data_IF_090186137474
#
_entry.id   IF_090186137474
#
_cell.length_a   1.000
_cell.length_b   1.000
_cell.length_c   1.000
_cell.angle_alpha   90.00
_cell.angle_beta   90.00
_cell.angle_gamma   90.00
#
_symmetry.space_group_name_H-M   'P 1'
#
loop_
_entity.id
_entity.type
_entity.pdbx_description
1 polymer ?
#
# COMPACT_ATOMS: atom_id res chain seq x y z
N UNK A 1 -27.73 29.90 -0.90
CA UNK A 1 -28.72 29.28 -1.46
C UNK A 1 -28.17 28.67 -2.76
N UNK A 2 -27.61 27.69 -2.78
CA UNK A 2 -27.01 26.83 -3.95
C UNK A 2 -26.51 25.36 -3.25
N UNK A 3 -27.27 24.64 -4.21
CA UNK A 3 -27.67 23.09 -3.88
C UNK A 3 -25.99 22.19 -3.42
N UNK A 4 -26.70 21.78 -2.29
CA UNK A 4 -25.40 20.63 -2.41
C UNK A 4 -25.80 19.25 -3.24
N UNK A 5 -25.28 19.33 -4.20
CA UNK A 5 -25.28 17.84 -5.11
C UNK A 5 -24.83 16.92 -4.38
N UNK A 6 -25.62 16.34 -3.01
CA UNK A 6 -24.86 15.30 -3.06
C UNK A 6 -25.19 14.08 -3.59
N UNK A 7 -24.04 13.55 -4.04
CA UNK A 7 -23.51 12.68 -5.01
C UNK A 7 -23.77 10.89 -4.23
N UNK A 8 -25.29 11.12 -4.16
CA UNK A 8 -25.15 9.65 -3.60
C UNK A 8 -24.55 8.28 -4.17
N UNK A 9 -23.80 8.33 -3.27
CA UNK A 9 -22.61 6.88 -3.75
C UNK A 9 -23.69 5.37 -3.15
N UNK A 10 -24.02 4.98 -4.47
CA UNK A 10 -24.61 3.99 -4.61
C UNK A 10 -23.69 2.78 -4.06
N UNK A 11 -23.25 2.54 -2.66
CA UNK A 11 -22.19 1.67 -2.48
C UNK A 11 -22.93 0.75 -1.53
N UNK A 12 -24.52 0.81 -1.64
CA UNK A 12 -25.08 -0.66 -1.25
C UNK A 12 -25.35 -1.55 -2.09
N UNK A 13 -24.69 -2.00 -2.96
CA UNK A 13 -24.55 -3.40 -3.61
C UNK A 13 -24.81 -4.45 -2.39
N UNK A 14 -26.04 -5.08 -2.70
CA UNK A 14 -27.14 -6.27 -2.16
C UNK A 14 -25.85 -7.53 -1.68
N UNK A 15 -25.42 -7.25 -0.23
CA UNK A 15 -24.34 -8.24 -0.16
C UNK A 15 -24.98 -9.67 0.24
N UNK A 16 -26.19 -9.72 0.35
CA UNK A 16 -27.23 -11.16 0.64
C UNK A 16 -26.34 -11.79 -0.81
N UNK A 17 -26.77 -11.25 -1.55
CA UNK A 17 -26.72 -12.17 -3.30
C UNK A 17 -25.70 -12.50 -3.20
N UNK A 18 -24.03 -12.21 -2.58
CA UNK A 18 -22.80 -12.44 -3.21
C UNK A 18 -22.80 -13.88 -1.69
N UNK A 19 -23.11 -14.25 -1.11
CA UNK A 19 -22.57 -15.64 -0.33
C UNK A 19 -22.96 -16.69 -0.97
N UNK A 20 -23.70 -17.21 -1.73
CA UNK A 20 -23.80 -18.36 -2.48
C UNK A 20 -23.32 -18.60 -3.72
N UNK A 21 -22.57 -17.29 -4.36
CA UNK A 21 -21.28 -17.33 -5.35
C UNK A 21 -20.03 -17.08 -5.09
N UNK A 22 -19.95 -16.96 -3.67
CA UNK A 22 -18.23 -17.42 -3.25
C UNK A 22 -17.64 -18.88 -3.30
N UNK A 23 -18.55 -19.80 -3.17
CA UNK A 23 -18.49 -21.38 -2.78
C UNK A 23 -17.29 -22.09 -4.04
N UNK A 24 -18.21 -21.89 -5.17
CA UNK A 24 -17.25 -22.23 -5.93
C UNK A 24 -15.59 -22.10 -5.99
N UNK A 25 -15.63 -21.03 -6.43
CA UNK A 25 -14.52 -20.46 -6.61
C UNK A 25 -13.15 -20.75 -4.99
N UNK A 26 -13.89 -20.64 -3.98
CA UNK A 26 -13.52 -21.36 -2.81
C UNK A 26 -13.17 -22.77 -2.83
N UNK A 27 -14.00 -23.54 -3.64
CA UNK A 27 -13.73 -24.84 -3.50
C UNK A 27 -12.45 -25.53 -4.82
N UNK A 28 -12.48 -24.76 -5.86
CA UNK A 28 -11.60 -24.58 -6.90
C UNK A 28 -10.08 -23.78 -6.32
N UNK A 29 -10.13 -23.02 -5.58
CA UNK A 29 -8.77 -22.57 -4.91
C UNK A 29 -8.22 -23.28 -3.61
N UNK A 30 -8.92 -23.92 -2.57
CA UNK A 30 -9.01 -25.17 -2.17
C UNK A 30 -8.23 -26.12 -2.37
N UNK A 31 -8.79 -27.03 -3.57
CA UNK A 31 -8.73 -28.44 -4.41
C UNK A 31 -7.17 -27.92 -5.07
N UNK A 32 -6.99 -27.26 -5.58
CA UNK A 32 -5.69 -26.66 -6.36
C UNK A 32 -4.45 -26.26 -5.84
N UNK A 33 -4.86 -25.79 -4.52
CA UNK A 33 -4.23 -25.48 -3.48
C UNK A 33 -3.31 -26.96 -2.63
N UNK A 34 -4.12 -27.60 -2.27
CA UNK A 34 -4.25 -29.22 -1.94
C UNK A 34 -3.25 -30.13 -3.20
N UNK A 35 -3.56 -30.07 -4.34
CA UNK A 35 -2.58 -30.51 -5.14
C UNK A 35 -1.27 -30.04 -5.23
N UNK A 36 -1.25 -28.43 -4.95
CA UNK A 36 0.13 -28.59 -4.90
C UNK A 36 0.69 -28.86 -3.31
N UNK A 37 0.53 -29.88 -2.72
CA UNK A 37 1.07 -30.21 -1.11
C UNK A 37 0.70 -29.58 0.11
N UNK A 38 0.22 -28.55 -0.61
CA UNK A 38 0.18 -27.78 1.00
C UNK A 38 -1.54 -28.47 1.52
N UNK A 39 -2.10 -28.25 2.83
CA UNK A 39 -2.60 -28.63 3.69
C UNK A 39 -3.79 -27.86 4.34
N UNK A 40 -4.59 -28.90 4.55
CA UNK A 40 -5.98 -27.88 4.54
C UNK A 40 -5.88 -26.77 5.84
N UNK A 41 -5.52 -27.29 6.84
CA UNK A 41 -5.06 -26.29 7.83
C UNK A 41 -3.65 -24.79 7.09
N UNK A 42 -3.36 -25.41 6.65
CA UNK A 42 -1.98 -24.13 5.58
C UNK A 42 -3.05 -23.26 4.57
N UNK A 43 -3.79 -23.67 4.15
CA UNK A 43 -4.68 -23.03 3.08
C UNK A 43 -5.70 -22.44 4.17
N UNK A 44 -6.63 -22.70 5.32
CA UNK A 44 -6.88 -21.88 6.22
C UNK A 44 -6.68 -20.62 6.15
N UNK A 45 -5.25 -21.13 7.08
CA UNK A 45 -4.49 -19.56 7.40
C UNK A 45 -4.17 -18.90 6.56
N UNK A 46 -3.89 -19.59 4.72
CA UNK A 46 -3.91 -18.22 3.92
C UNK A 46 -5.03 -17.37 3.72
N UNK A 47 -6.25 -18.48 3.40
CA UNK A 47 -7.62 -17.59 3.69
C UNK A 47 -8.06 -16.51 5.25
N UNK A 48 -7.65 -17.24 6.21
CA UNK A 48 -7.96 -16.08 7.28
C UNK A 48 -6.54 -14.81 7.25
N UNK A 49 -5.81 -14.89 6.50
CA UNK A 49 -5.04 -13.66 6.68
C UNK A 49 -5.39 -13.10 5.55
N UNK A 50 -6.02 -13.06 4.72
CA UNK A 50 -6.80 -12.27 3.47
C UNK A 50 -7.97 -10.99 4.29
N UNK A 51 -8.27 -12.07 5.46
CA UNK A 51 -9.59 -10.53 6.10
C UNK A 51 -10.68 -10.55 5.39
N UNK A 52 -11.41 -9.31 5.14
CA UNK A 52 -12.37 -8.98 4.21
C UNK A 52 -11.97 -9.09 2.95
N UNK A 53 -10.89 -9.71 2.36
CA UNK A 53 -10.61 -8.99 1.14
C UNK A 53 -10.70 -10.54 0.44
N UNK A 54 -11.22 -11.74 1.39
CA UNK A 54 -11.46 -13.28 0.76
C UNK A 54 -12.75 -13.20 -0.08
N UNK A 55 -13.68 -12.55 0.76
CA UNK A 55 -14.49 -12.28 -0.22
C UNK A 55 -14.76 -12.13 -1.56
N UNK A 56 -14.22 -10.88 -2.00
CA UNK A 56 -13.71 -10.47 -3.16
C UNK A 56 -13.25 -11.52 -4.01
N UNK A 57 -12.25 -12.56 -3.56
CA UNK A 57 -11.22 -12.90 -4.16
C UNK A 57 -12.46 -14.07 -4.52
N UNK A 58 -12.77 -15.05 -3.82
CA UNK A 58 -13.31 -16.08 -3.95
C UNK A 58 -14.57 -16.19 -5.06
N UNK A 59 -15.25 -14.76 -4.48
CA UNK A 59 -16.27 -14.36 -5.86
C UNK A 59 -16.16 -14.21 -7.32
N UNK A 60 -14.61 -13.53 -7.52
CA UNK A 60 -13.85 -13.29 -8.89
C UNK A 60 -12.69 -14.83 -9.41
N UNK A 61 -12.59 -15.99 -8.25
CA UNK A 61 -12.23 -17.05 -8.35
C UNK A 61 -13.51 -17.85 -8.71
N UNK A 62 -15.01 -17.96 -9.01
CA UNK A 62 -15.99 -18.61 -8.92
C UNK A 62 -16.47 -18.21 -10.18
N UNK A 63 -16.46 -16.93 -10.64
CA UNK A 63 -16.46 -16.62 -12.27
C UNK A 63 -15.37 -17.26 -13.20
N UNK A 64 -14.02 -17.74 -12.55
CA UNK A 64 -13.23 -18.38 -13.34
C UNK A 64 -13.48 -19.60 -13.06
N UNK A 65 -14.39 -20.08 -12.13
CA UNK A 65 -14.04 -21.67 -12.08
C UNK A 65 -14.89 -22.12 -12.69
N UNK A 66 -16.29 -21.30 -13.25
CA UNK A 66 -17.15 -21.46 -14.45
C UNK A 66 -16.84 -21.17 -15.72
N UNK A 67 -16.13 -20.27 -15.90
CA UNK A 67 -15.33 -20.22 -17.23
C UNK A 67 -14.32 -21.53 -17.66
N UNK A 68 -13.76 -22.35 -16.51
CA UNK A 68 -12.67 -23.30 -16.68
C UNK A 68 -13.62 -24.55 -16.90
N UNK A 69 -14.89 -24.53 -16.23
CA UNK A 69 -15.29 -25.82 -16.44
C UNK A 69 -16.34 -25.95 -17.87
N UNK A 70 -16.64 -24.65 -18.58
CA UNK A 70 -16.98 -24.32 -19.78
C UNK A 70 -16.38 -25.07 -20.62
N UNK A 71 -14.83 -24.62 -20.72
CA UNK A 71 -13.50 -25.30 -21.30
C UNK A 71 -13.34 -26.97 -20.83
N UNK A 72 -14.08 -27.67 -20.21
CA UNK A 72 -13.90 -29.24 -19.67
C UNK A 72 -12.75 -29.15 -19.16
N UNK A 73 -12.18 -28.14 -18.59
CA UNK A 73 -11.04 -28.10 -17.75
C UNK A 73 -11.40 -28.52 -16.41
N UNK A 74 -9.93 -29.53 -16.26
CA UNK A 74 -10.08 -30.48 -14.38
C UNK A 74 -8.77 -29.43 -13.65
N UNK A 75 -8.92 -29.50 -12.39
CA UNK A 75 -8.45 -28.72 -11.63
C UNK A 75 -6.66 -29.29 -11.45
N UNK A 76 -6.46 -30.54 -11.54
CA UNK A 76 -5.07 -31.32 -12.18
C UNK A 76 -4.48 -30.31 -13.18
N UNK A 77 -5.03 -30.23 -14.55
CA UNK A 77 -4.53 -29.39 -15.76
C UNK A 77 -4.44 -27.96 -15.19
N UNK A 78 -5.51 -27.09 -14.25
CA UNK A 78 -5.03 -26.47 -14.08
C UNK A 78 -3.90 -25.89 -13.28
N UNK A 79 -3.07 -26.86 -12.52
CA UNK A 79 -2.20 -27.46 -11.46
C UNK A 79 -0.81 -27.61 -12.36
N UNK A 80 -0.86 -27.81 -13.01
CA UNK A 80 0.08 -28.39 -14.65
C UNK A 80 0.15 -27.30 -15.40
N UNK A 81 -0.37 -25.97 -15.24
CA UNK A 81 -0.18 -25.58 -16.34
C UNK A 81 0.57 -24.69 -16.59
N UNK A 82 1.64 -24.96 -17.97
CA UNK A 82 3.08 -24.42 -18.06
C UNK A 82 2.86 -23.10 -18.20
N UNK A 83 1.65 -22.37 -19.21
CA UNK A 83 1.60 -20.76 -19.38
C UNK A 83 0.48 -20.13 -18.67
N UNK A 84 -0.09 -19.76 -17.23
CA UNK A 84 -1.03 -19.33 -17.11
C UNK A 84 -1.76 -18.43 -17.51
N UNK A 85 -0.73 -17.21 -18.13
CA UNK A 85 -0.67 -16.18 -19.25
C UNK A 85 -1.73 -16.17 -20.10
N UNK A 86 -1.32 -17.08 -20.84
CA UNK A 86 -2.39 -17.82 -21.98
C UNK A 86 -4.16 -18.00 -21.34
N UNK A 87 -4.30 -18.65 -20.49
CA UNK A 87 -5.66 -18.90 -19.63
C UNK A 87 -6.36 -17.49 -19.59
N UNK A 88 -5.29 -16.63 -18.78
CA UNK A 88 -5.81 -15.55 -17.72
C UNK A 88 -6.34 -14.62 -18.95
N UNK A 89 -5.42 -14.70 -20.51
CA UNK A 89 -5.91 -13.88 -21.42
C UNK A 89 -7.17 -13.80 -21.93
N UNK A 90 -7.09 -15.54 -22.41
CA UNK A 90 -8.15 -15.81 -22.82
C UNK A 90 -9.48 -15.74 -21.89
N UNK A 91 -9.75 -15.55 -20.83
CA UNK A 91 -10.44 -15.55 -19.45
C UNK A 91 -10.93 -14.33 -19.89
N UNK A 92 -9.72 -12.80 -19.49
CA UNK A 92 -10.25 -11.29 -19.58
C UNK A 92 -10.79 -11.57 -20.91
N UNK A 93 -10.88 -11.91 -22.03
CA UNK A 93 -11.33 -11.81 -23.18
C UNK A 93 -13.13 -12.31 -23.07
N UNK A 94 -13.04 -13.38 -22.63
CA UNK A 94 -14.14 -14.20 -22.17
C UNK A 94 -14.97 -13.33 -21.05
N UNK A 95 -14.51 -12.18 -20.12
CA UNK A 95 -15.43 -11.47 -19.57
C UNK A 95 -15.99 -10.28 -20.34
N UNK A 96 -17.03 -10.31 -21.11
CA UNK A 96 -17.80 -10.01 -22.12
C UNK A 96 -17.76 -8.09 -22.12
N UNK A 97 -17.74 -7.92 -22.88
CA UNK A 97 -17.28 -6.23 -23.23
C UNK A 97 -18.49 -5.13 -22.02
N UNK A 98 -19.62 -6.13 -21.61
CA UNK A 98 -20.04 -5.32 -20.43
C UNK A 98 -19.57 -5.04 -19.14
N UNK A 99 -18.46 -5.93 -18.73
CA UNK A 99 -17.42 -5.47 -17.52
C UNK A 99 -16.92 -4.27 -17.55
N UNK A 100 -17.01 -3.25 -16.77
CA UNK A 100 -16.08 -2.42 -16.61
C UNK A 100 -14.63 -2.56 -16.63
N UNK A 101 -13.95 -2.08 -16.97
CA UNK A 101 -12.34 -2.16 -16.84
C UNK A 101 -11.84 -2.46 -15.53
N UNK A 102 -12.21 -2.10 -14.70
CA UNK A 102 -12.08 -2.14 -12.89
C UNK A 102 -12.55 -3.33 -12.52
N UNK A 103 -13.41 -4.01 -12.78
CA UNK A 103 -14.20 -5.58 -12.73
C UNK A 103 -12.91 -6.23 -13.60
N UNK A 104 -12.68 -6.49 -14.88
CA UNK A 104 -11.31 -6.93 -15.68
C UNK A 104 -10.21 -6.89 -15.30
N UNK A 105 -10.08 -5.60 -14.53
CA UNK A 105 -8.49 -5.83 -13.70
C UNK A 105 -8.31 -6.23 -12.77
N UNK A 106 -9.69 -6.33 -11.91
CA UNK A 106 -9.78 -7.24 -10.48
C UNK A 106 -9.76 -8.64 -10.98
N UNK A 107 -10.72 -8.94 -11.83
CA UNK A 107 -10.47 -10.44 -11.91
C UNK A 107 -8.77 -10.90 -12.40
N UNK A 108 -8.14 -10.19 -13.17
CA UNK A 108 -6.58 -10.33 -13.74
C UNK A 108 -5.88 -10.46 -12.52
N UNK A 109 -5.82 -9.50 -11.16
CA UNK A 109 -5.59 -9.56 -10.29
C UNK A 109 -5.43 -10.71 -9.25
N UNK A 110 -7.06 -11.10 -8.91
CA UNK A 110 -7.30 -12.37 -8.51
C UNK A 110 -6.57 -13.58 -8.98
N UNK A 111 -6.64 -14.20 -10.06
CA UNK A 111 -6.17 -15.11 -10.92
C UNK A 111 -4.83 -15.09 -11.23
N UNK A 112 -3.76 -13.98 -11.07
CA UNK A 112 -2.58 -13.94 -11.10
C UNK A 112 -2.33 -14.39 -9.51
N UNK A 113 -2.36 -13.83 -8.53
CA UNK A 113 -2.37 -14.19 -7.20
C UNK A 113 -2.61 -15.73 -6.79
N UNK A 114 -3.70 -16.41 -7.41
CA UNK A 114 -4.25 -17.58 -7.42
C UNK A 114 -2.87 -18.65 -7.82
N UNK A 115 -2.62 -18.46 -9.08
CA UNK A 115 -1.40 -19.01 -9.72
C UNK A 115 -0.02 -18.57 -9.08
N UNK A 116 0.03 -17.63 -8.83
CA UNK A 116 1.35 -17.99 -7.64
C UNK A 116 1.49 -18.56 -6.75
N UNK A 117 0.08 -18.23 -5.73
CA UNK A 117 -0.03 -19.51 -4.55
C UNK A 117 0.19 -20.80 -5.27
N UNK A 118 0.17 -21.35 -6.05
CA UNK A 118 0.16 -22.50 -6.93
C UNK A 118 1.62 -22.62 -7.24
N UNK A 119 2.65 -21.92 -6.92
CA UNK A 119 3.91 -22.27 -7.26
C UNK A 119 4.22 -21.85 -8.34
N UNK A 120 3.64 -20.98 -9.00
CA UNK A 120 4.14 -20.50 -10.98
C UNK A 120 4.80 -19.56 -10.67
N UNK A 121 5.82 -19.16 -11.47
CA UNK A 121 6.91 -18.11 -11.48
C UNK A 121 6.28 -16.80 -12.47
N UNK A 122 6.42 -15.68 -11.96
CA UNK A 122 5.85 -14.63 -11.70
C UNK A 122 5.67 -14.17 -13.49
N UNK A 123 6.88 -14.83 -14.17
CA UNK A 123 7.22 -14.24 -15.69
C UNK A 123 6.01 -15.22 -16.56
N UNK A 124 5.81 -16.36 -16.09
CA UNK A 124 4.62 -17.25 -16.65
C UNK A 124 2.99 -17.18 -16.69
N UNK A 125 3.00 -16.15 -15.26
CA UNK A 125 1.57 -15.18 -15.32
C UNK A 125 1.30 -14.10 -15.66
N UNK A 126 2.97 -13.38 -15.89
CA UNK A 126 2.58 -11.72 -16.47
C UNK A 126 3.83 -12.13 -17.76
N UNK A 127 3.46 -12.01 -18.83
CA UNK A 127 5.03 -11.61 -20.27
C UNK A 127 4.01 -10.53 -20.36
N UNK A 128 5.01 -10.17 -21.44
CA UNK A 128 4.96 -8.68 -22.39
C UNK A 128 3.19 -8.90 -23.14
N UNK A 129 2.85 -9.69 -23.97
CA UNK A 129 2.31 -10.30 -24.56
C UNK A 129 0.75 -10.03 -23.81
N UNK A 130 0.69 -10.42 -22.45
CA UNK A 130 -0.62 -9.99 -21.65
C UNK A 130 -0.36 -8.73 -20.65
N UNK A 131 0.77 -8.17 -20.68
CA UNK A 131 0.65 -6.89 -20.63
C UNK A 131 0.26 -5.64 -21.33
N UNK A 132 0.44 -6.38 -22.38
CA UNK A 132 0.02 -4.97 -23.54
C UNK A 132 -1.52 -5.29 -23.76
N UNK A 133 -2.39 -6.41 -23.48
CA UNK A 133 -3.66 -6.83 -23.68
C UNK A 133 -4.27 -6.19 -22.50
N UNK A 134 -3.45 -5.85 -21.50
CA UNK A 134 -4.03 -5.43 -20.15
C UNK A 134 -4.05 -3.74 -20.27
N UNK A 135 -3.01 -3.21 -20.80
CA UNK A 135 -2.81 -1.99 -21.12
C UNK A 135 -3.98 -0.80 -21.26
N UNK A 136 -4.99 -1.40 -22.59
CA UNK A 136 -5.88 -0.24 -22.63
C UNK A 136 -7.26 -0.29 -21.49
N UNK A 137 -6.80 -1.23 -21.04
CA UNK A 137 -8.25 -1.36 -19.50
C UNK A 137 -7.70 -0.67 -18.38
N UNK A 138 -6.06 -0.83 -18.36
CA UNK A 138 -5.46 -0.25 -16.88
C UNK A 138 -5.13 1.35 -17.36
N UNK A 139 -5.09 1.49 -18.55
CA UNK A 139 -5.01 3.04 -19.13
C UNK A 139 -6.40 3.94 -18.86
N UNK A 140 -7.39 3.10 -19.18
CA UNK A 140 -8.83 3.41 -19.21
C UNK A 140 -9.31 3.84 -17.71
N UNK A 141 -8.57 3.34 -16.85
CA UNK A 141 -9.37 3.11 -15.45
C UNK A 141 -7.95 3.91 -14.40
N UNK A 142 -6.42 3.90 -15.00
CA UNK A 142 -5.70 5.40 -14.18
C UNK A 142 -6.50 6.66 -14.32
N UNK A 143 -6.30 6.68 -13.18
CA UNK A 143 -7.18 8.27 -12.20
C UNK A 143 -6.06 9.56 -12.88
N UNK A 144 -6.70 10.08 -13.79
CA UNK A 144 -5.98 11.69 -14.37
C UNK A 144 -5.12 12.29 -12.99
N UNK A 145 -3.85 12.15 -13.21
CA UNK A 145 -2.94 12.40 -12.13
C UNK A 145 -2.41 14.17 -12.12
N UNK A 146 -3.93 14.63 -12.05
CA UNK A 146 -3.83 16.09 -12.11
C UNK A 146 -2.78 16.55 -10.87
N UNK A 147 -1.98 18.24 -11.54
CA UNK A 147 -1.48 18.59 -10.53
C UNK A 147 -2.10 19.30 -9.43
N UNK A 148 -2.30 19.01 -8.20
CA UNK A 148 -2.94 19.00 -7.35
C UNK A 148 -2.49 20.22 -6.68
N UNK A 149 -3.04 21.60 -6.91
CA UNK A 149 -2.45 22.71 -6.89
C UNK A 149 -2.23 22.65 -5.26
N UNK A 150 -1.27 22.75 -4.61
CA UNK A 150 -0.90 22.90 -2.86
C UNK A 150 -0.50 24.55 -3.08
N UNK A 151 -1.64 25.34 -2.94
CA UNK A 151 -1.97 26.70 -2.48
C UNK A 151 -1.29 26.87 -1.34
N UNK A 152 -0.32 26.04 -0.14
CA UNK A 152 -0.48 26.50 1.28
C UNK A 152 1.24 25.54 1.73
N UNK A 153 2.18 25.77 0.32
CA UNK A 153 3.74 25.19 0.31
C UNK A 153 4.23 26.55 0.91
N UNK A 154 3.91 27.41 0.48
CA UNK A 154 4.26 28.75 0.94
C UNK A 154 4.24 29.12 2.18
N UNK A 155 2.72 28.57 2.65
CA UNK A 155 2.48 28.55 3.96
C UNK A 155 2.99 27.80 4.60
N UNK A 156 3.39 26.97 4.90
CA UNK A 156 3.72 25.62 5.29
C UNK A 156 5.32 26.23 4.96
N UNK A 157 6.04 26.56 4.67
CA UNK A 157 7.41 27.38 4.30
C UNK A 157 7.78 28.38 5.36
N UNK A 158 6.73 29.20 5.43
CA UNK A 158 6.30 30.85 6.26
C UNK A 158 6.20 30.19 7.76
N UNK A 159 5.66 29.55 8.37
CA UNK A 159 5.25 28.98 9.50
C UNK A 159 6.22 27.59 9.75
N UNK A 160 7.13 26.74 9.28
CA UNK A 160 8.71 26.80 9.51
C UNK A 160 9.44 27.40 10.31
N UNK A 161 9.28 28.52 9.52
CA UNK A 161 10.45 29.77 9.38
C UNK A 161 10.32 30.14 10.35
N UNK A 162 8.99 30.90 10.80
CA UNK A 162 8.82 31.63 12.04
C UNK A 162 8.95 30.96 13.30
N UNK A 163 8.42 29.40 13.34
CA UNK A 163 8.79 28.60 14.19
C UNK A 163 10.59 28.59 14.49
N UNK A 164 10.83 28.65 13.68
CA UNK A 164 12.66 28.29 13.74
C UNK A 164 13.11 29.49 13.93
N UNK A 165 12.70 31.20 13.87
CA UNK A 165 12.89 32.43 14.57
C UNK A 165 13.08 32.12 16.24
N UNK A 166 11.73 31.36 16.55
CA UNK A 166 11.24 30.96 18.05
C UNK A 166 12.24 30.29 18.56
N UNK A 167 12.61 29.45 17.97
CA UNK A 167 13.41 28.57 18.78
C UNK A 167 14.81 28.93 18.33
N UNK A 168 15.06 30.05 17.78
CA UNK A 168 16.70 30.58 17.81
C UNK A 168 16.81 31.47 19.38
N UNK A 169 15.47 32.21 19.62
CA UNK A 169 15.21 32.91 20.49
C UNK A 169 14.86 32.01 22.40
N UNK A 170 14.83 30.65 22.11
CA UNK A 170 14.17 30.06 22.63
C UNK A 170 13.41 29.71 23.36
N UNK A 171 12.13 30.19 22.58
CA UNK A 171 10.78 30.32 22.92
C UNK A 171 9.81 29.42 22.96
N UNK A 172 10.50 28.01 22.26
CA UNK A 172 9.49 27.11 22.13
C UNK A 172 9.48 26.27 22.82
N UNK A 173 8.63 25.73 23.14
CA UNK A 173 8.20 24.27 24.16
C UNK A 173 9.05 22.82 23.47
N UNK A 174 9.01 21.66 23.91
CA UNK A 174 9.34 20.28 23.60
C UNK A 174 8.44 19.96 22.42
N UNK A 175 6.79 20.43 22.74
CA UNK A 175 5.62 19.48 21.96
C UNK A 175 5.73 20.52 20.13
N UNK A 176 6.25 21.88 20.67
CA UNK A 176 6.31 22.97 19.69
C UNK A 176 7.38 22.24 18.64
N UNK A 177 8.66 22.47 18.70
CA UNK A 177 9.80 21.26 18.54
C UNK A 177 9.90 20.03 17.94
N UNK A 178 9.36 19.25 18.49
CA UNK A 178 8.31 17.90 18.14
C UNK A 178 7.76 18.22 16.81
N UNK A 179 6.71 18.56 16.75
CA UNK A 179 5.97 19.38 15.47
C UNK A 179 6.38 19.43 14.53
N UNK A 180 7.71 20.61 14.76
CA UNK A 180 8.54 21.18 13.50
C UNK A 180 9.25 19.84 13.03
N UNK A 181 9.75 19.20 13.69
CA UNK A 181 10.79 18.48 13.62
C UNK A 181 9.97 17.16 12.83
N UNK A 182 8.69 16.42 13.34
CA UNK A 182 8.19 15.53 12.80
C UNK A 182 7.69 16.07 11.11
N UNK A 183 7.70 17.08 11.27
CA UNK A 183 6.79 17.67 10.23
C UNK A 183 7.62 17.63 8.76
N UNK A 184 9.40 18.47 9.45
CA UNK A 184 10.11 18.73 7.97
C UNK A 184 10.72 17.38 8.38
N UNK A 185 10.34 15.74 8.91
CA UNK A 185 11.14 14.86 8.57
C UNK A 185 9.97 13.89 7.67
N UNK A 186 8.83 14.39 7.42
CA UNK A 186 7.93 13.92 6.38
C UNK A 186 7.85 14.49 5.38
N UNK A 187 7.93 16.03 5.36
CA UNK A 187 8.29 16.54 3.99
C UNK A 187 9.86 16.02 2.82
N UNK A 188 10.51 15.86 3.94
CA UNK A 188 11.72 15.43 3.38
C UNK A 188 11.83 14.03 3.00
N UNK A 189 11.51 13.00 4.14
CA UNK A 189 11.73 11.60 3.36
C UNK A 189 9.76 11.11 2.46
N UNK A 190 9.01 12.28 2.68
CA UNK A 190 7.67 11.58 2.51
C UNK A 190 7.24 10.29 2.66
N UNK A 191 7.80 10.38 4.60
CA UNK A 191 6.93 9.18 4.82
C UNK A 191 6.18 9.61 5.67
N UNK A 192 4.69 8.49 5.70
CA UNK A 192 3.70 8.85 6.35
C UNK A 192 3.59 9.09 8.10
N UNK A 193 3.03 9.31 8.61
CA UNK A 193 2.80 9.79 10.18
C UNK A 193 3.18 8.34 10.80
N UNK A 194 2.53 7.40 10.57
CA UNK A 194 2.68 5.82 10.89
C UNK A 194 4.49 5.26 10.38
N UNK A 195 4.90 5.58 9.14
CA UNK A 195 5.80 5.16 9.41
C UNK A 195 7.03 6.18 10.17
N UNK A 196 7.08 7.14 10.62
CA UNK A 196 7.63 8.06 10.92
C UNK A 196 7.52 7.76 12.54
N UNK A 197 6.15 6.99 13.13
CA UNK A 197 5.99 6.98 14.30
C UNK A 197 6.69 5.84 15.01
N UNK A 198 7.44 4.55 13.85
CA UNK A 198 7.74 3.14 14.21
C UNK A 198 9.56 3.44 13.52
N UNK A 199 9.51 4.42 13.18
CA UNK A 199 10.91 4.91 12.61
C UNK A 199 12.02 4.70 14.39
N UNK A 200 13.58 4.30 13.61
CA UNK A 200 14.13 4.55 14.30
C UNK A 200 15.53 5.42 13.97
N UNK A 201 15.84 6.36 14.73
CA UNK A 201 16.97 7.49 14.25
C UNK A 201 18.12 6.62 14.50
N UNK A 202 18.70 7.11 13.86
CA UNK A 202 20.42 6.80 14.29
C UNK A 202 21.32 8.01 13.93
N UNK A 203 21.50 8.94 15.07
CA UNK A 203 22.32 10.06 15.18
C UNK A 203 23.85 9.47 15.12
N UNK A 204 24.38 9.86 13.91
CA UNK A 204 26.03 9.25 14.26
C UNK A 204 26.93 10.69 14.71
N UNK A 205 27.25 10.64 15.73
CA UNK A 205 27.87 11.15 16.81
C UNK A 205 29.46 11.94 15.81
N UNK A 206 30.04 11.21 14.72
CA UNK A 206 30.75 11.66 14.26
C UNK A 206 30.73 12.56 13.05
N UNK A 207 29.51 12.50 12.36
CA UNK A 207 28.82 13.57 11.53
C UNK A 207 27.65 14.30 11.92
N UNK A 208 28.06 15.20 12.73
CA UNK A 208 26.76 15.92 13.40
C UNK A 208 25.90 16.54 12.16
N UNK A 209 26.24 16.57 10.69
CA UNK A 209 25.61 17.21 10.00
C UNK A 209 24.91 15.76 9.00
N UNK A 210 24.60 14.22 9.48
CA UNK A 210 23.80 13.50 9.43
C UNK A 210 22.86 13.13 10.55
N UNK A 211 21.39 12.67 9.65
CA UNK A 211 21.02 11.98 10.74
C UNK A 211 20.23 10.18 9.76
N UNK A 212 19.98 9.28 9.75
CA UNK A 212 19.61 7.90 9.29
C UNK A 212 18.37 7.66 9.98
N UNK A 213 17.16 7.49 9.38
CA UNK A 213 15.80 7.40 9.91
C UNK A 213 15.69 5.70 9.21
N UNK A 214 15.25 4.95 9.77
CA UNK A 214 15.23 3.32 9.27
C UNK A 214 13.65 2.91 9.77
N UNK A 215 13.03 2.70 9.22
CA UNK A 215 11.43 2.34 9.25
C UNK A 215 10.92 1.17 7.99
N UNK A 216 9.87 0.22 8.64
CA UNK A 216 9.47 -0.23 7.58
C UNK A 216 8.36 0.25 7.05
N UNK A 217 7.99 0.13 5.56
CA UNK A 217 7.38 0.40 4.72
C UNK A 217 5.73 -0.72 4.60
N UNK A 218 4.99 0.23 4.93
CA UNK A 218 3.50 -0.85 5.04
C UNK A 218 2.73 -1.38 3.99
N UNK A 219 3.39 -0.25 2.83
CA UNK A 219 2.52 -0.20 1.75
C UNK A 219 3.54 -0.77 0.57
N UNK A 220 3.21 -1.49 -0.77
CA UNK A 220 3.99 -2.03 -1.75
C UNK A 220 4.83 -0.58 -2.34
N UNK A 221 6.34 -1.04 -2.34
CA UNK A 221 6.95 -2.33 -2.23
C UNK A 221 7.46 -2.15 -0.46
N UNK A 222 6.75 -3.33 0.18
CA UNK A 222 6.74 -3.43 1.39
C UNK A 222 8.03 -3.71 1.89
N UNK A 223 8.93 -3.26 3.07
CA UNK A 223 10.24 -3.54 3.12
C UNK A 223 10.81 -2.60 4.08
N UNK A 224 11.91 -2.95 4.59
CA UNK A 224 12.72 -1.85 5.40
C UNK A 224 13.60 -0.92 4.14
N UNK A 225 12.87 0.28 4.80
CA UNK A 225 14.10 1.57 4.61
C UNK A 225 14.78 2.31 5.15
N UNK A 226 15.42 2.57 4.58
CA UNK A 226 16.63 3.40 5.27
C UNK A 226 16.69 5.16 4.24
N UNK A 227 16.78 5.98 5.29
CA UNK A 227 16.90 7.34 4.42
C UNK A 227 17.26 8.11 5.12
N UNK A 228 18.71 8.77 4.67
CA UNK A 228 19.93 9.85 5.56
C UNK A 228 19.38 11.28 4.82
N UNK A 229 18.91 11.93 6.50
CA UNK A 229 18.81 13.24 5.76
C UNK A 229 19.81 14.18 6.02
N UNK A 230 20.53 14.57 5.10
CA UNK A 230 21.57 15.63 5.49
C UNK A 230 21.15 17.30 6.01
N UNK A 231 22.15 17.87 6.52
CA UNK A 231 21.73 19.09 7.28
C UNK A 231 21.82 20.04 5.46
N UNK A 232 20.17 20.57 5.73
CA UNK A 232 20.01 21.62 4.62
C UNK A 232 20.92 22.89 4.99
N UNK A 233 21.87 23.46 3.74
CA UNK A 233 22.28 24.68 3.88
C UNK A 233 21.25 25.90 4.09
N UNK A 234 19.98 26.05 4.00
CA UNK A 234 19.21 27.18 4.63
C UNK A 234 19.25 26.47 6.22
N UNK A 235 19.98 27.56 6.84
CA UNK A 235 19.44 27.24 8.66
C UNK A 235 18.44 27.17 9.12
N UNK A 236 16.76 27.56 8.83
CA UNK A 236 15.94 27.96 8.92
C UNK A 236 15.19 26.55 8.40
N UNK A 237 15.52 26.17 7.16
CA UNK A 237 14.46 24.25 7.27
C UNK A 237 16.04 23.42 7.63
N UNK A 238 16.71 23.89 8.51
CA UNK A 238 17.77 22.59 8.55
C UNK A 238 17.04 21.37 9.44
N UNK A 239 16.62 20.39 9.27
CA UNK A 239 15.70 19.16 9.34
C UNK A 239 16.80 18.84 10.79
N UNK A 240 18.46 18.55 10.63
CA UNK A 240 18.99 18.53 11.51
C UNK A 240 19.10 18.95 12.77
N UNK A 241 18.94 20.21 12.77
CA UNK A 241 18.96 21.38 13.57
C UNK A 241 18.09 21.06 14.25
N UNK A 242 16.73 21.18 13.98
CA UNK A 242 15.43 21.58 14.32
C UNK A 242 15.64 20.20 15.86
N UNK A 243 15.54 18.64 14.81
CA UNK A 243 15.83 17.27 15.33
C UNK A 243 16.66 17.27 16.86
N UNK A 244 18.01 17.98 17.01
CA UNK A 244 18.76 17.75 17.71
C UNK A 244 18.45 18.78 18.74
N UNK A 245 18.02 20.10 18.52
CA UNK A 245 17.12 21.08 19.26
C UNK A 245 16.01 20.49 20.36
N UNK A 246 15.08 19.36 19.61
CA UNK A 246 14.22 18.96 20.47
C UNK A 246 14.64 17.91 21.28
N UNK A 247 15.98 17.05 21.11
CA UNK A 247 16.20 16.14 21.62
C UNK A 247 17.23 16.24 22.88
N UNK A 248 17.37 18.12 22.83
CA UNK A 248 18.25 18.25 23.69
C UNK A 248 17.25 18.83 24.92
N UNK A 249 16.09 19.71 24.29
CA UNK A 249 15.18 19.77 25.58
C UNK A 249 14.66 18.59 25.80
N UNK A 250 14.69 17.22 25.30
CA UNK A 250 14.27 16.52 25.58
C UNK A 250 15.08 15.67 26.96
N UNK A 251 16.63 15.60 26.81
CA UNK A 251 17.07 15.61 28.00
C UNK A 251 17.31 15.93 29.49
N UNK A 252 17.02 17.50 28.99
CA UNK A 252 17.15 18.43 30.07
C UNK A 252 15.82 18.25 31.07
N UNK A 253 14.58 17.59 30.52
CA UNK A 253 13.59 17.31 30.79
C UNK A 253 13.45 16.61 31.92
N UNK A 254 14.03 15.36 32.18
CA UNK A 254 14.05 14.28 32.69
C UNK A 254 12.43 13.35 32.68
N UNK A 255 11.74 13.84 31.89
CA UNK A 255 10.22 13.25 31.95
C UNK A 255 9.97 12.29 30.86
N UNK A 256 10.48 11.43 30.96
CA UNK A 256 9.99 10.18 30.04
C UNK A 256 8.63 9.76 30.08
N UNK A 257 7.97 10.40 29.59
CA UNK A 257 6.53 10.26 29.21
C UNK A 257 6.31 9.25 28.28
N UNK A 258 5.22 8.40 29.16
CA UNK A 258 5.01 7.22 28.11
C UNK A 258 4.39 7.17 26.55
N UNK A 259 4.20 8.45 25.95
CA UNK A 259 3.86 8.65 24.82
C UNK A 259 5.09 9.05 23.91
N UNK A 260 6.14 8.84 24.05
CA UNK A 260 7.24 9.16 23.25
C UNK A 260 7.40 8.23 21.50
N UNK A 261 7.16 9.16 20.83
CA UNK A 261 7.19 8.59 19.43
C UNK A 261 8.44 8.05 18.79
N UNK A 262 9.95 8.45 19.69
CA UNK A 262 11.45 7.85 19.22
C UNK A 262 11.94 7.49 20.92
N UNK A 263 12.09 6.13 21.21
CA UNK A 263 12.71 5.82 22.17
C UNK A 263 14.04 5.44 21.67
N UNK A 264 15.05 6.82 22.26
CA UNK A 264 16.61 6.34 22.31
C UNK A 264 16.59 4.96 22.94
#
# INVERSE_FOLDING_TARGET
MDEEEQSETTSGEDWDFLGRRGEKGEQLFKECLLNTGLTGQRIQGIIDGWHGNWKRQAYSLTIFAEYWAQQSGTVLQLSTLEQPYHKIANYITYLKPWEQDACKIRARNSISTFFELMGKPMNTIKNNVFEQLMKEHVDRVAKVRKEVRYWQLSQLMYQISKQTLLRDDNKLNSEQLMKVSLTLIMVYTVFKMAEVQSAELRIDNINEREIIIATMTMKKPRGPVEKTLKAAQYRALCQIRQIQSWMGKKEVNGELKKEQIWRN
#
